data_IF_223977448105
#
_entry.id   IF_223977448105
#
_cell.length_a   1.000
_cell.length_b   1.000
_cell.length_c   1.000
_cell.angle_alpha   90.00
_cell.angle_beta   90.00
_cell.angle_gamma   90.00
#
_symmetry.space_group_name_H-M   'P 1'
#
loop_
_entity.id
_entity.type
_entity.pdbx_description
1 polymer ?
#
# COMPACT_ATOMS: atom_id res chain seq x y z
N UNK A 1 30.99 -20.45 -8.31
CA UNK A 1 30.03 -20.20 -6.96
C UNK A 1 30.90 -20.12 -5.80
N UNK A 2 30.91 -18.55 -5.59
CA UNK A 2 31.77 -18.15 -3.96
C UNK A 2 30.25 -18.64 -2.97
N UNK A 3 31.31 -19.35 -2.26
CA UNK A 3 31.03 -20.03 -0.47
C UNK A 3 31.38 -19.07 0.46
N UNK A 4 29.90 -18.71 0.70
CA UNK A 4 29.42 -17.84 1.94
C UNK A 4 30.23 -18.65 3.07
N UNK A 5 31.11 -17.52 3.83
CA UNK A 5 32.07 -18.27 4.92
C UNK A 5 30.72 -17.27 6.27
N UNK A 6 30.83 -17.98 7.16
CA UNK A 6 29.65 -17.44 8.64
C UNK A 6 30.91 -16.85 9.50
N UNK A 7 30.67 -15.41 9.60
CA UNK A 7 31.89 -14.86 11.07
C UNK A 7 31.31 -15.08 12.06
N UNK A 8 32.19 -14.61 12.79
CA UNK A 8 32.28 -14.78 14.70
C UNK A 8 31.88 -13.32 15.26
N UNK A 9 31.85 -12.28 14.57
CA UNK A 9 31.11 -10.97 15.02
C UNK A 9 29.49 -11.30 15.32
N UNK A 10 29.02 -10.67 16.03
CA UNK A 10 27.88 -10.40 16.28
C UNK A 10 27.09 -9.22 15.99
N UNK A 11 25.65 -9.39 15.58
CA UNK A 11 25.09 -7.94 15.24
C UNK A 11 25.03 -7.19 16.43
N UNK A 12 25.12 -5.79 16.40
CA UNK A 12 24.98 -5.03 17.49
C UNK A 12 23.58 -4.09 16.72
N UNK A 13 22.57 -4.54 17.31
CA UNK A 13 21.48 -3.53 17.21
C UNK A 13 21.48 -2.08 17.45
N UNK A 14 21.39 -0.86 16.27
CA UNK A 14 20.70 0.19 16.31
C UNK A 14 19.76 0.21 17.25
N UNK A 15 20.11 0.85 18.43
CA UNK A 15 18.78 1.77 19.14
C UNK A 15 18.61 2.96 18.45
N UNK A 16 18.37 3.64 17.31
CA UNK A 16 18.26 4.79 16.74
C UNK A 16 17.07 4.08 15.06
N UNK A 17 17.27 2.98 14.87
CA UNK A 17 16.95 2.35 14.29
C UNK A 17 15.51 1.64 14.17
N UNK A 18 15.89 1.19 15.82
CA UNK A 18 14.51 0.60 16.61
C UNK A 18 13.24 1.64 16.67
N UNK A 19 13.92 2.93 17.72
CA UNK A 19 13.47 4.32 18.09
C UNK A 19 12.52 4.80 16.28
N UNK A 20 13.05 4.44 15.15
CA UNK A 20 12.29 4.88 14.07
C UNK A 20 11.61 4.19 13.47
N UNK A 21 11.57 2.83 13.71
CA UNK A 21 10.30 1.70 13.43
C UNK A 21 9.32 1.82 14.43
N UNK A 22 9.22 2.32 15.67
CA UNK A 22 8.41 2.37 16.52
C UNK A 22 7.98 3.78 16.42
N UNK A 23 8.13 4.77 16.23
CA UNK A 23 7.49 6.00 15.81
C UNK A 23 6.94 6.23 14.56
N UNK A 24 7.20 5.20 13.61
CA UNK A 24 7.13 4.81 11.85
C UNK A 24 5.18 4.51 12.26
N UNK A 25 4.67 5.33 11.43
CA UNK A 25 3.33 5.01 11.57
C UNK A 25 3.14 4.08 10.24
N UNK A 26 4.19 4.23 9.18
CA UNK A 26 3.49 3.22 7.73
C UNK A 26 4.62 2.41 8.15
N UNK A 27 3.88 0.98 7.14
CA UNK A 27 4.05 -0.42 7.21
C UNK A 27 5.99 -0.42 7.27
N UNK A 28 6.07 -0.07 6.24
CA UNK A 28 7.29 0.12 6.02
C UNK A 28 8.41 1.18 6.28
N UNK A 29 9.30 0.69 7.06
CA UNK A 29 10.30 1.82 7.30
C UNK A 29 11.16 2.13 5.82
N UNK A 30 10.67 3.53 5.57
CA UNK A 30 11.38 4.04 4.24
C UNK A 30 11.94 5.96 4.87
N UNK A 31 13.06 6.27 4.33
CA UNK A 31 13.66 7.63 4.39
C UNK A 31 12.12 8.64 3.41
N UNK A 32 11.79 7.55 2.22
CA UNK A 32 10.43 8.52 1.47
C UNK A 32 9.46 7.63 1.54
N UNK A 33 8.63 8.78 2.19
CA UNK A 33 7.11 8.26 1.53
C UNK A 33 6.05 9.02 0.83
N UNK A 34 5.10 8.51 0.36
CA UNK A 34 3.93 9.22 -0.61
C UNK A 34 2.84 8.93 0.05
N UNK A 35 1.98 10.17 -0.03
CA UNK A 35 0.79 10.34 -0.04
C UNK A 35 -0.20 9.63 -0.92
N UNK A 36 -0.79 8.59 -0.91
CA UNK A 36 -2.13 8.04 -2.03
C UNK A 36 -3.29 8.65 -1.40
N UNK A 37 -4.08 9.15 -2.14
CA UNK A 37 -5.44 9.30 -2.37
C UNK A 37 -6.37 8.23 -3.04
N UNK A 38 -7.35 7.75 -2.23
CA UNK A 38 -8.95 6.95 -2.58
C UNK A 38 -9.75 7.27 -2.68
N UNK A 39 -10.85 6.77 -3.26
CA UNK A 39 -12.33 6.91 -3.58
C UNK A 39 -12.60 5.22 -3.01
N UNK A 40 -13.34 5.75 -2.24
CA UNK A 40 -14.22 4.44 -1.73
C UNK A 40 -15.64 4.98 -2.14
N UNK A 41 -16.53 3.90 -2.72
CA UNK A 41 -18.04 3.73 -2.63
C UNK A 41 -18.85 3.59 -1.71
N UNK A 42 -19.53 4.15 -0.88
CA UNK A 42 -20.48 4.07 0.20
C UNK A 42 -20.37 2.46 0.69
N UNK A 43 -21.18 1.43 -0.74
CA UNK A 43 -21.37 0.00 -0.27
C UNK A 43 -19.94 -0.33 0.06
N UNK A 44 -19.42 -0.15 -0.02
CA UNK A 44 -17.83 -0.95 1.05
C UNK A 44 -17.18 -0.30 2.09
N UNK A 45 -17.39 0.86 2.28
CA UNK A 45 -17.11 2.01 3.29
C UNK A 45 -16.99 1.57 4.34
N UNK A 46 -18.20 0.73 5.12
CA UNK A 46 -18.04 0.35 6.64
C UNK A 46 -17.48 -1.01 6.41
N UNK A 47 -17.12 -2.05 5.37
CA UNK A 47 -16.56 -3.30 5.35
C UNK A 47 -14.98 -2.46 5.80
N UNK A 48 -14.72 -1.35 4.57
CA UNK A 48 -13.38 -1.31 4.98
C UNK A 48 -12.75 -0.55 5.98
N UNK A 49 -13.57 0.09 6.68
CA UNK A 49 -12.98 0.83 8.15
C UNK A 49 -13.17 -0.32 8.94
N UNK A 50 -13.77 -1.43 9.15
CA UNK A 50 -14.31 -2.50 10.00
C UNK A 50 -12.48 -3.20 9.80
N UNK A 51 -12.30 -3.34 8.56
CA UNK A 51 -11.11 -3.98 8.58
C UNK A 51 -9.40 -3.67 8.58
N UNK A 52 -9.57 -1.82 9.08
CA UNK A 52 -8.62 -1.29 9.09
C UNK A 52 -7.28 -1.98 8.56
N UNK A 53 -7.73 -1.77 6.89
CA UNK A 53 -6.37 -2.54 5.74
C UNK A 53 -5.51 -1.42 5.83
N UNK A 54 -5.67 -0.22 5.78
CA UNK A 54 -4.72 0.97 5.58
C UNK A 54 -3.75 1.57 7.36
N UNK A 55 -2.64 1.82 7.31
CA UNK A 55 -1.77 2.64 8.23
C UNK A 55 -1.88 3.82 7.80
N UNK A 56 -2.34 4.58 9.08
CA UNK A 56 -2.15 5.95 9.08
C UNK A 56 -3.59 6.76 8.20
N UNK A 57 -4.56 6.15 8.01
CA UNK A 57 -5.46 6.46 7.14
C UNK A 57 -6.42 7.70 7.40
N UNK A 58 -6.04 8.92 6.89
CA UNK A 58 -7.04 9.62 7.23
C UNK A 58 -8.05 10.27 6.41
N UNK A 59 -9.44 10.38 6.85
CA UNK A 59 -10.71 11.09 6.31
C UNK A 59 -10.29 12.26 5.83
N UNK A 60 -10.38 12.68 4.51
CA UNK A 60 -10.38 13.50 3.60
C UNK A 60 -11.64 14.77 3.59
N UNK A 61 -12.88 13.07 3.25
CA UNK A 61 -14.50 13.86 3.02
C UNK A 61 -15.14 12.85 3.71
N UNK A 62 -16.29 13.19 3.78
CA UNK A 62 -17.75 12.60 4.12
C UNK A 62 -19.15 12.13 3.30
N UNK A 63 -18.66 13.01 2.08
CA UNK A 63 -19.88 12.86 1.18
C UNK A 63 -19.98 11.38 0.72
N UNK A 64 -21.48 11.40 -0.38
CA UNK A 64 -21.53 10.16 -0.56
C UNK A 64 -20.67 9.06 -1.65
N UNK A 65 -19.55 9.37 -1.49
CA UNK A 65 -18.49 8.94 -1.33
C UNK A 65 -17.05 9.02 -0.76
N UNK A 66 -16.56 8.27 -0.25
CA UNK A 66 -15.97 8.43 1.07
C UNK A 66 -14.44 8.55 0.31
N UNK A 67 -14.21 9.60 0.30
CA UNK A 67 -12.45 9.73 0.29
C UNK A 67 -11.14 9.70 1.52
N UNK A 68 -9.99 9.24 1.28
CA UNK A 68 -9.19 8.94 2.17
C UNK A 68 -8.08 9.20 1.89
N UNK A 69 -7.02 9.74 2.87
CA UNK A 69 -5.30 9.14 1.92
C UNK A 69 -4.95 8.43 3.17
N UNK A 70 -3.80 7.96 2.60
CA UNK A 70 -2.87 6.75 3.55
C UNK A 70 -1.23 7.38 3.05
N UNK A 71 -0.13 7.19 3.92
CA UNK A 71 1.22 7.02 3.11
C UNK A 71 1.91 5.82 3.08
N UNK A 72 2.37 5.52 2.11
CA UNK A 72 2.84 4.35 1.75
C UNK A 72 4.63 4.46 1.42
N UNK A 73 5.14 3.63 1.66
CA UNK A 73 7.04 3.44 1.26
C UNK A 73 6.82 2.87 -0.38
N UNK A 74 5.84 1.79 -0.24
CA UNK A 74 6.43 1.11 -1.78
C UNK A 74 4.59 1.13 -2.43
N UNK A 75 4.50 0.86 -3.72
CA UNK A 75 3.73 1.14 -4.54
C UNK A 75 2.96 -0.35 -4.11
N UNK A 76 3.14 -1.24 -3.91
CA UNK A 76 2.54 -2.79 -4.14
C UNK A 76 1.83 -2.86 -2.50
N UNK A 77 2.01 -1.70 -1.86
CA UNK A 77 1.44 -1.78 -0.67
C UNK A 77 0.14 -1.45 -0.70
N UNK A 78 -0.04 -0.56 -1.40
CA UNK A 78 -1.30 0.37 -1.89
C UNK A 78 -1.83 -0.74 -3.19
N UNK A 79 -1.23 -0.83 -3.99
CA UNK A 79 -1.83 -1.69 -4.84
C UNK A 79 -2.64 -3.06 -4.97
N UNK A 80 -1.95 -3.88 -3.81
CA UNK A 80 -2.49 -5.21 -3.21
C UNK A 80 -3.64 -4.87 -2.67
N UNK A 81 -3.75 -3.84 -1.89
CA UNK A 81 -5.12 -3.84 -1.32
C UNK A 81 -6.05 -3.38 -1.97
N UNK A 82 -6.24 -2.59 -3.22
CA UNK A 82 -6.69 -2.04 -4.15
C UNK A 82 -7.46 -3.07 -4.66
N UNK A 83 -6.35 -4.03 -5.12
CA UNK A 83 -7.18 -5.25 -5.89
C UNK A 83 -8.01 -5.83 -5.17
N UNK A 84 -7.77 -6.16 -3.66
CA UNK A 84 -9.05 -7.14 -2.82
C UNK A 84 -10.17 -6.19 -3.24
N UNK A 85 -10.47 -4.63 -3.02
CA UNK A 85 -11.52 -4.09 -3.09
C UNK A 85 -12.02 -3.66 -4.51
N UNK A 86 -11.83 -3.78 -5.48
CA UNK A 86 -12.04 -4.00 -6.83
C UNK A 86 -13.63 -4.79 -7.45
N UNK A 87 -14.85 -4.00 -7.95
CA UNK A 87 -14.65 -2.52 -7.88
C UNK A 87 -15.30 -1.35 -7.14
N UNK A 88 -14.78 -1.10 -6.18
CA UNK A 88 -15.63 -0.49 -5.08
C UNK A 88 -14.83 0.73 -4.93
N UNK A 89 -13.28 0.65 -5.19
CA UNK A 89 -12.29 1.38 -4.51
C UNK A 89 -11.73 2.11 -6.26
N UNK A 90 -11.00 3.18 -5.58
CA UNK A 90 -10.17 3.91 -6.82
C UNK A 90 -9.15 4.83 -6.59
N UNK A 91 -7.89 4.46 -6.72
CA UNK A 91 -7.14 5.59 -6.64
C UNK A 91 -7.00 6.53 -7.12
N UNK A 92 -6.93 7.90 -6.83
CA UNK A 92 -6.74 9.09 -7.22
C UNK A 92 -6.02 10.08 -7.52
N UNK A 93 -5.03 9.36 -6.36
CA UNK A 93 -3.34 10.16 -7.01
C UNK A 93 -2.44 9.44 -5.96
N UNK A 94 -1.57 9.63 -6.22
CA UNK A 94 -0.60 9.44 -7.52
C UNK A 94 -1.00 8.59 -8.21
N UNK A 95 -1.19 9.72 -10.20
CA UNK A 95 -2.15 9.11 -11.06
C UNK A 95 -1.32 7.76 -11.60
N UNK A 96 -0.15 7.64 -11.35
CA UNK A 96 0.98 6.63 -11.70
C UNK A 96 0.33 5.18 -11.25
N UNK A 97 0.18 5.31 -10.12
CA UNK A 97 -0.58 4.04 -9.15
C UNK A 97 -1.55 4.09 -9.94
N UNK A 98 -2.46 4.43 -10.02
CA UNK A 98 -3.91 4.37 -10.70
C UNK A 98 -3.49 3.51 -11.91
N UNK A 99 -2.47 3.91 -13.21
CA UNK A 99 -1.93 3.72 -14.33
C UNK A 99 -1.19 2.06 -13.85
N UNK A 100 -0.29 1.90 -13.09
CA UNK A 100 0.26 0.42 -12.78
C UNK A 100 -0.66 -0.69 -12.31
N UNK A 101 -2.16 0.26 -11.87
CA UNK A 101 -3.28 -0.99 -11.63
C UNK A 101 -3.81 -1.14 -12.75
N UNK A 102 -4.15 -0.49 -13.69
CA UNK A 102 -4.64 -0.64 -14.94
C UNK A 102 -3.57 -1.46 -15.88
N UNK A 103 -2.51 -0.98 -15.85
CA UNK A 103 -1.95 -1.90 -16.76
C UNK A 103 -1.68 -3.30 -16.24
N UNK A 104 -1.58 -3.77 -15.04
CA UNK A 104 -1.69 -5.29 -14.31
C UNK A 104 -2.88 -6.09 -14.56
N UNK A 105 -3.89 -5.07 -15.04
CA UNK A 105 -5.17 -5.59 -14.54
C UNK A 105 -5.70 -6.09 -16.42
N UNK A 106 -5.22 -5.09 -17.13
CA UNK A 106 -4.58 -5.30 -18.61
C UNK A 106 -4.23 -6.46 -19.29
N UNK A 107 -3.05 -6.71 -18.22
CA UNK A 107 -2.31 -7.93 -18.96
C UNK A 107 -2.55 -9.23 -18.09
N UNK A 108 -3.53 -9.09 -16.68
CA UNK A 108 -4.11 -10.36 -16.36
C UNK A 108 -5.00 -10.85 -17.20
N UNK A 109 -6.41 -9.77 -17.85
CA UNK A 109 -7.03 -10.14 -18.43
C UNK A 109 -6.91 -10.55 -20.07
N UNK A 110 -5.50 -9.86 -20.90
CA UNK A 110 -5.19 -10.62 -22.06
C UNK A 110 -3.75 -11.92 -21.83
N UNK A 111 -3.61 -12.40 -20.81
CA UNK A 111 -3.30 -13.78 -20.74
C UNK A 111 -5.02 -15.05 -21.19
N UNK A 112 -5.80 -14.06 -20.18
CA UNK A 112 -7.54 -15.21 -20.34
C UNK A 112 -7.74 -15.19 -21.71
N UNK A 113 -6.98 -14.72 -22.67
CA UNK A 113 -7.72 -15.14 -24.10
C UNK A 113 -7.07 -16.05 -24.83
N UNK A 114 -7.48 -17.70 -24.39
CA UNK A 114 -6.51 -18.33 -25.27
C UNK A 114 -7.60 -19.77 -24.82
N UNK A 115 -8.82 -19.54 -25.24
CA UNK A 115 -9.77 -20.55 -25.16
C UNK A 115 -11.15 -20.08 -26.50
#
# INVERSE_FOLDING_TARGET
MKSLKISSDKFVVDKNILKEIEKSEINFLSKESKEVHLKIQNSAKEYFLRKKVLSNMKIVDNTDEYFVSTNISFDDEILNIVKQWIPYIEILKPIELQEKLEDVLKKYLDKNIKY
#
